data_IF_493254504792
#
_entry.id   IF_493254504792
#
_cell.length_a   1.000
_cell.length_b   1.000
_cell.length_c   1.000
_cell.angle_alpha   90.00
_cell.angle_beta   90.00
_cell.angle_gamma   90.00
#
_symmetry.space_group_name_H-M   'P 1'
#
loop_
_entity.id
_entity.type
_entity.pdbx_description
1 polymer ?
#
# COMPACT_ATOMS: atom_id res chain seq x y z
N UNK A 1 37.12 -24.97 -26.55
CA UNK A 1 37.50 -24.13 -25.08
C UNK A 1 37.79 -22.42 -26.00
N UNK A 2 37.35 -21.69 -26.10
CA UNK A 2 37.67 -20.48 -26.79
C UNK A 2 38.40 -19.57 -26.25
N UNK A 3 39.96 -19.04 -26.35
CA UNK A 3 40.58 -18.33 -25.36
C UNK A 3 39.77 -17.39 -26.00
N UNK A 4 38.84 -16.27 -24.30
CA UNK A 4 38.17 -15.14 -24.61
C UNK A 4 39.44 -14.09 -24.82
N UNK A 5 39.02 -13.21 -25.53
CA UNK A 5 40.41 -12.20 -26.54
C UNK A 5 40.12 -11.25 -25.18
N UNK A 6 41.36 -11.50 -24.46
CA UNK A 6 41.65 -9.87 -23.75
C UNK A 6 42.36 -8.12 -24.54
N UNK A 7 41.86 -7.65 -24.61
CA UNK A 7 42.79 -6.64 -25.38
C UNK A 7 44.06 -5.95 -24.00
N UNK A 8 45.04 -5.66 -24.51
CA UNK A 8 46.55 -5.66 -23.99
C UNK A 8 46.27 -5.26 -23.24
N UNK A 9 45.89 -3.80 -22.75
CA UNK A 9 45.42 -2.54 -21.42
C UNK A 9 45.35 -3.37 -20.14
N UNK A 10 44.38 -4.69 -19.63
CA UNK A 10 43.83 -5.50 -19.20
C UNK A 10 44.83 -6.02 -18.46
N UNK A 11 46.07 -6.27 -19.01
CA UNK A 11 47.31 -7.18 -18.66
C UNK A 11 48.31 -6.33 -17.28
N UNK A 12 48.35 -4.71 -17.52
CA UNK A 12 49.34 -4.65 -17.25
C UNK A 12 48.98 -3.11 -15.85
N UNK A 13 47.13 -3.42 -15.46
CA UNK A 13 46.17 -2.97 -14.31
C UNK A 13 45.49 -3.52 -13.27
N UNK A 14 46.32 -4.81 -13.11
CA UNK A 14 45.57 -5.53 -12.22
C UNK A 14 44.49 -5.62 -12.14
N UNK A 15 43.15 -5.52 -12.75
CA UNK A 15 42.23 -5.28 -12.70
C UNK A 15 41.77 -6.68 -13.66
N UNK A 16 41.45 -7.68 -12.53
CA UNK A 16 40.79 -8.97 -12.90
C UNK A 16 39.52 -9.35 -12.18
N UNK A 17 38.70 -9.23 -13.36
CA UNK A 17 37.24 -9.36 -12.52
C UNK A 17 36.46 -10.69 -14.20
N UNK A 18 36.36 -11.93 -14.53
CA UNK A 18 35.30 -12.69 -14.84
C UNK A 18 36.01 -14.06 -14.33
N UNK A 19 35.69 -14.40 -13.18
CA UNK A 19 35.42 -15.70 -12.54
C UNK A 19 34.72 -16.27 -12.76
N UNK A 20 33.37 -16.06 -13.54
CA UNK A 20 32.53 -17.25 -13.69
C UNK A 20 32.47 -17.64 -15.39
N UNK A 21 32.72 -18.97 -15.40
CA UNK A 21 31.86 -18.85 -16.94
C UNK A 21 30.79 -20.04 -16.70
N UNK A 22 29.72 -19.72 -17.81
CA UNK A 22 29.00 -20.19 -17.88
C UNK A 22 28.88 -21.56 -18.72
N UNK A 23 28.75 -22.93 -18.75
CA UNK A 23 29.32 -23.95 -19.35
C UNK A 23 27.65 -24.35 -19.53
N UNK A 24 27.26 -24.25 -20.78
CA UNK A 24 25.89 -24.42 -21.20
C UNK A 24 25.56 -25.83 -22.26
N UNK A 25 24.59 -26.61 -22.28
CA UNK A 25 24.94 -27.89 -23.34
C UNK A 25 26.09 -29.02 -22.83
N UNK A 26 27.05 -28.81 -21.82
CA UNK A 26 27.92 -29.87 -22.00
C UNK A 26 27.95 -30.91 -21.08
N UNK A 27 26.61 -31.00 -20.04
CA UNK A 27 26.38 -32.08 -19.72
C UNK A 27 25.20 -32.30 -20.34
N UNK A 28 25.26 -33.37 -21.23
CA UNK A 28 24.47 -34.57 -21.79
C UNK A 28 24.14 -35.89 -20.91
N UNK A 29 23.23 -36.02 -19.63
CA UNK A 29 22.85 -36.92 -18.43
C UNK A 29 22.37 -38.16 -19.41
N UNK A 30 22.57 -38.32 -20.41
CA UNK A 30 22.50 -39.40 -21.39
C UNK A 30 23.92 -40.00 -21.89
N UNK A 31 25.05 -39.28 -21.95
CA UNK A 31 26.55 -39.18 -22.45
C UNK A 31 27.51 -39.91 -21.22
N UNK A 32 26.80 -39.31 -20.01
CA UNK A 32 27.67 -39.04 -19.08
C UNK A 32 27.68 -40.74 -18.33
N UNK A 33 28.64 -41.27 -18.27
CA UNK A 33 29.13 -42.30 -17.73
C UNK A 33 29.27 -41.71 -15.96
N UNK A 34 29.11 -42.42 -14.89
CA UNK A 34 29.28 -42.59 -13.54
C UNK A 34 31.00 -43.17 -13.58
N UNK A 35 31.66 -42.41 -12.95
CA UNK A 35 32.76 -43.59 -12.17
C UNK A 35 33.18 -44.80 -12.57
N UNK A 36 32.08 -45.38 -12.26
CA UNK A 36 31.60 -47.09 -12.79
C UNK A 36 31.38 -47.44 -14.07
N UNK A 37 31.11 -46.21 -15.01
CA UNK A 37 31.59 -46.83 -16.55
C UNK A 37 29.94 -47.38 -17.16
N UNK A 38 28.80 -47.05 -16.67
CA UNK A 38 27.32 -47.34 -16.96
C UNK A 38 26.83 -46.15 -17.65
N UNK A 39 26.49 -46.41 -19.24
CA UNK A 39 25.99 -45.34 -19.73
C UNK A 39 24.67 -45.18 -18.93
N UNK A 40 24.00 -43.71 -18.82
CA UNK A 40 22.83 -43.32 -18.54
C UNK A 40 22.23 -43.49 -16.82
N UNK A 41 23.68 -43.17 -15.92
CA UNK A 41 22.93 -43.30 -14.85
C UNK A 41 23.79 -41.92 -13.53
N UNK A 42 24.47 -41.19 -14.09
CA UNK A 42 25.43 -40.43 -13.31
C UNK A 42 24.04 -39.03 -13.21
N UNK A 43 23.81 -39.08 -12.19
CA UNK A 43 22.81 -37.99 -11.36
C UNK A 43 23.49 -36.51 -11.92
N UNK A 44 22.95 -35.69 -12.10
CA UNK A 44 23.23 -34.26 -12.09
C UNK A 44 24.37 -33.61 -11.28
N UNK A 45 25.30 -33.23 -11.71
CA UNK A 45 26.50 -32.23 -10.92
C UNK A 45 25.39 -31.43 -9.56
N UNK A 46 26.38 -31.87 -8.44
CA UNK A 46 25.62 -30.63 -7.39
C UNK A 46 26.71 -29.46 -6.93
N UNK A 47 25.97 -28.27 -6.20
CA UNK A 47 26.82 -27.65 -5.93
C UNK A 47 27.76 -27.81 -4.84
N UNK A 48 28.92 -27.63 -5.42
CA UNK A 48 30.29 -27.96 -4.20
C UNK A 48 31.23 -28.74 -5.52
N UNK A 49 30.61 -29.94 -6.17
CA UNK A 49 31.18 -30.64 -7.18
C UNK A 49 32.45 -30.08 -8.04
N UNK A 50 33.42 -30.75 -8.22
CA UNK A 50 34.85 -29.81 -9.03
C UNK A 50 34.66 -30.92 -10.05
N UNK A 51 35.15 -29.38 -11.04
CA UNK A 51 35.16 -30.33 -12.56
C UNK A 51 36.33 -30.34 -13.29
N UNK A 52 36.60 -30.87 -13.71
CA UNK A 52 37.61 -32.01 -14.22
C UNK A 52 37.81 -30.71 -15.85
N UNK A 53 39.07 -30.90 -16.56
CA UNK A 53 39.37 -30.64 -17.65
C UNK A 53 38.55 -32.19 -18.67
N UNK A 54 38.36 -32.67 -18.61
CA UNK A 54 37.55 -33.58 -19.67
C UNK A 54 36.20 -33.92 -18.97
N UNK A 55 35.78 -32.54 -18.97
CA UNK A 55 34.53 -32.59 -17.86
C UNK A 55 33.69 -33.40 -17.78
N UNK A 56 34.45 -34.39 -16.60
CA UNK A 56 33.70 -34.94 -15.66
C UNK A 56 33.64 -34.24 -14.66
N UNK A 57 32.74 -34.77 -13.53
CA UNK A 57 32.65 -34.20 -12.05
C UNK A 57 32.70 -35.00 -10.55
N UNK A 58 32.89 -34.61 -10.05
CA UNK A 58 32.77 -35.33 -8.50
C UNK A 58 33.37 -34.46 -7.27
N UNK A 59 32.97 -35.38 -5.93
CA UNK A 59 33.25 -34.71 -5.19
C UNK A 59 34.45 -34.21 -4.64
N UNK A 60 34.47 -32.83 -4.34
CA UNK A 60 35.63 -32.45 -3.36
C UNK A 60 36.61 -33.46 -2.85
N UNK A 61 35.78 -34.28 -2.00
CA UNK A 61 36.75 -35.51 -1.47
C UNK A 61 37.60 -36.27 -2.01
N UNK A 62 36.69 -37.17 -2.69
CA UNK A 62 37.08 -37.74 -4.15
C UNK A 62 38.46 -37.17 -5.15
N UNK A 63 39.09 -35.93 -4.97
CA UNK A 63 39.89 -35.13 -5.78
C UNK A 63 41.20 -36.20 -5.15
N UNK A 64 41.70 -37.16 -6.18
CA UNK A 64 43.56 -37.44 -5.92
C UNK A 64 44.24 -37.24 -6.76
N UNK A 65 44.23 -36.17 -7.50
CA UNK A 65 45.24 -35.39 -8.39
C UNK A 65 45.16 -36.18 -9.70
N UNK A 66 44.60 -37.32 -9.96
CA UNK A 66 44.82 -37.67 -11.32
C UNK A 66 44.43 -36.81 -12.66
N UNK A 67 43.24 -36.20 -12.50
CA UNK A 67 42.49 -35.08 -13.60
C UNK A 67 42.69 -33.99 -12.76
N UNK A 68 42.73 -32.94 -14.08
CA UNK A 68 43.56 -31.46 -13.61
C UNK A 68 41.81 -30.94 -13.06
N UNK A 69 41.57 -30.19 -12.08
CA UNK A 69 40.47 -29.63 -11.72
C UNK A 69 40.67 -28.20 -12.43
N UNK A 70 39.22 -27.66 -13.00
CA UNK A 70 39.22 -27.11 -14.10
C UNK A 70 38.42 -25.66 -13.24
N UNK A 71 37.20 -25.87 -12.13
CA UNK A 71 36.41 -25.33 -11.49
C UNK A 71 35.78 -26.08 -10.55
N UNK A 72 34.97 -25.28 -9.73
CA UNK A 72 33.89 -25.55 -8.69
C UNK A 72 32.14 -25.18 -8.96
N UNK A 73 31.63 -26.12 -9.17
CA UNK A 73 30.08 -26.00 -9.31
C UNK A 73 29.73 -25.18 -8.68
N UNK A 74 29.13 -23.83 -8.93
CA UNK A 74 28.31 -22.95 -8.17
C UNK A 74 27.00 -22.62 -7.81
N UNK A 75 26.20 -23.27 -9.63
CA UNK A 75 25.19 -23.41 -9.62
C UNK A 75 24.60 -24.33 -10.66
N UNK A 76 23.46 -25.38 -10.61
CA UNK A 76 23.44 -26.10 -11.48
C UNK A 76 21.44 -25.17 -12.11
N UNK A 77 21.50 -25.83 -13.35
CA UNK A 77 19.79 -25.62 -13.76
C UNK A 77 18.98 -26.74 -13.29
N UNK A 78 17.91 -25.90 -13.14
CA UNK A 78 16.55 -27.25 -12.65
C UNK A 78 16.36 -28.17 -13.29
N UNK A 79 16.75 -28.29 -14.61
CA UNK A 79 16.44 -29.12 -15.78
C UNK A 79 18.20 -30.14 -15.19
N UNK A 80 19.30 -29.73 -14.52
CA UNK A 80 20.63 -30.33 -14.28
C UNK A 80 21.32 -30.94 -15.69
N UNK A 81 21.46 -29.63 -16.55
CA UNK A 81 21.57 -29.86 -17.83
C UNK A 81 23.19 -28.88 -18.29
N UNK A 82 22.67 -27.84 -17.49
CA UNK A 82 23.79 -26.43 -17.54
C UNK A 82 24.19 -26.20 -15.99
N UNK A 83 25.40 -26.19 -15.70
CA UNK A 83 26.34 -25.44 -14.67
C UNK A 83 26.99 -24.46 -15.18
N UNK A 84 27.17 -23.66 -13.58
CA UNK A 84 27.64 -22.44 -13.66
C UNK A 84 28.71 -22.92 -12.69
N UNK A 85 29.94 -22.76 -13.24
CA UNK A 85 31.26 -23.01 -12.75
C UNK A 85 32.43 -21.96 -12.48
N UNK A 86 32.68 -21.75 -11.53
CA UNK A 86 33.99 -20.90 -11.12
C UNK A 86 35.43 -21.34 -11.60
N UNK A 87 36.07 -20.98 -12.63
CA UNK A 87 37.01 -21.70 -13.17
C UNK A 87 38.37 -21.08 -12.56
N UNK A 88 38.46 -22.04 -11.86
CA UNK A 88 40.19 -22.12 -11.22
C UNK A 88 41.16 -21.53 -11.68
N UNK A 89 41.57 -21.87 -12.86
CA UNK A 89 42.36 -20.67 -14.00
C UNK A 89 42.34 -19.53 -13.73
N UNK A 90 40.81 -18.91 -13.80
CA UNK A 90 40.70 -17.43 -13.71
C UNK A 90 40.58 -16.97 -12.44
N UNK A 91 40.51 -17.80 -11.35
CA UNK A 91 40.33 -17.34 -9.81
C UNK A 91 42.11 -17.81 -9.56
N UNK A 92 42.70 -17.22 -10.09
CA UNK A 92 43.99 -16.98 -9.85
C UNK A 92 44.37 -16.03 -8.35
N UNK A 93 44.17 -16.76 -7.42
CA UNK A 93 45.27 -15.75 -5.92
C UNK A 93 46.60 -15.92 -6.25
N UNK A 94 47.45 -14.84 -6.54
CA UNK A 94 48.97 -14.77 -6.63
C UNK A 94 49.26 -15.23 -5.48
N UNK A 95 50.34 -16.21 -5.85
CA UNK A 95 51.54 -16.66 -5.17
C UNK A 95 52.15 -17.63 -6.26
N UNK A 96 53.55 -17.09 -6.24
CA UNK A 96 54.45 -18.03 -6.90
C UNK A 96 54.78 -19.17 -6.38
N UNK A 97 54.77 -20.22 -6.60
CA UNK A 97 55.23 -21.23 -7.95
C UNK A 97 55.84 -22.51 -7.85
N UNK A 98 55.38 -23.59 -7.64
CA UNK A 98 54.61 -24.02 -8.97
C UNK A 98 53.82 -25.06 -8.70
N UNK A 99 52.87 -25.11 -9.84
CA UNK A 99 51.68 -25.88 -9.46
C UNK A 99 51.91 -27.02 -9.33
N UNK A 100 50.46 -27.23 -8.17
CA UNK A 100 50.50 -28.57 -7.44
C UNK A 100 49.59 -27.92 -6.11
N UNK A 101 48.54 -27.11 -5.82
CA UNK A 101 48.36 -26.84 -4.23
C UNK A 101 48.87 -25.35 -3.71
N UNK A 102 48.15 -24.47 -3.59
CA UNK A 102 48.18 -23.59 -2.53
C UNK A 102 49.68 -23.38 -1.86
N UNK A 103 50.41 -21.82 -1.75
CA UNK A 103 51.03 -21.15 -0.79
C UNK A 103 50.97 -19.65 -0.76
N UNK A 104 50.16 -19.07 -0.02
CA UNK A 104 50.06 -17.58 -0.01
C UNK A 104 50.77 -16.43 0.19
N UNK A 105 52.31 -17.35 0.55
CA UNK A 105 53.08 -15.89 1.30
C UNK A 105 54.15 -15.56 0.11
N UNK A 106 54.32 -15.99 -0.57
CA UNK A 106 55.41 -16.08 -1.39
C UNK A 106 55.25 -15.93 -3.05
N UNK A 107 54.49 -14.43 -3.74
CA UNK A 107 54.04 -14.41 -4.96
C UNK A 107 55.14 -14.49 -6.26
N UNK A 108 56.10 -13.87 -6.36
CA UNK A 108 56.62 -13.96 -7.64
C UNK A 108 58.84 -14.44 -7.61
N UNK A 109 58.91 -15.27 -6.21
CA UNK A 109 59.73 -16.34 -6.03
C UNK A 109 61.24 -15.98 -6.23
N UNK A 110 61.42 -14.38 -5.65
CA UNK A 110 62.00 -13.48 -5.19
C UNK A 110 62.64 -13.97 -4.33
N UNK A 111 64.46 -13.71 -3.86
CA UNK A 111 64.94 -13.90 -2.82
C UNK A 111 64.57 -13.25 -1.36
N UNK A 112 64.05 -12.23 -1.74
CA UNK A 112 63.81 -11.41 -0.37
C UNK A 112 62.36 -11.99 0.12
N UNK A 113 62.96 -12.73 1.46
CA UNK A 113 61.86 -13.12 2.61
C UNK A 113 61.24 -11.94 3.27
N UNK A 114 60.62 -10.72 2.62
CA UNK A 114 59.86 -9.69 3.60
C UNK A 114 58.40 -9.21 2.73
N UNK A 115 57.07 -9.77 3.10
CA UNK A 115 56.29 -8.98 3.05
C UNK A 115 55.46 -7.99 4.08
N UNK A 116 55.98 -6.98 4.22
CA UNK A 116 55.93 -5.60 5.13
C UNK A 116 54.43 -5.41 4.50
N UNK A 117 53.69 -5.51 5.10
CA UNK A 117 52.19 -4.68 5.05
C UNK A 117 52.60 -3.57 5.46
N UNK A 118 53.36 -2.48 4.95
CA UNK A 118 53.22 -1.17 5.65
C UNK A 118 51.77 0.03 4.77
N UNK A 119 50.79 -0.10 5.62
CA UNK A 119 49.76 0.88 5.15
C UNK A 119 50.68 1.97 5.60
N UNK A 120 51.47 2.78 4.26
CA UNK A 120 51.40 4.37 4.15
C UNK A 120 49.81 4.97 3.79
N UNK A 121 49.94 5.85 5.12
CA UNK A 121 48.71 6.97 5.07
C UNK A 121 48.35 7.57 3.80
N UNK A 122 47.54 7.33 3.41
CA UNK A 122 46.62 7.97 2.13
C UNK A 122 45.81 7.11 1.31
N UNK A 123 44.84 6.30 1.48
CA UNK A 123 43.90 7.05 1.34
C UNK A 123 42.90 6.04 2.19
N UNK A 124 42.19 6.21 3.70
CA UNK A 124 41.25 5.53 3.71
C UNK A 124 39.80 6.63 3.40
N UNK A 125 38.97 6.37 2.48
CA UNK A 125 37.73 6.97 2.54
C UNK A 125 37.08 5.35 2.03
N UNK A 126 36.52 4.54 2.98
CA UNK A 126 35.44 3.68 2.99
C UNK A 126 34.28 4.77 3.42
N UNK A 127 33.28 3.81 2.73
CA UNK A 127 31.69 4.48 2.81
C UNK A 127 31.30 4.53 4.40
N UNK A 128 31.06 6.32 4.83
CA UNK A 128 30.74 6.67 5.54
C UNK A 128 29.46 5.28 6.07
N UNK A 129 29.47 4.81 7.25
CA UNK A 129 28.27 4.72 8.08
C UNK A 129 28.49 3.10 8.31
N UNK A 130 29.41 2.33 7.42
CA UNK A 130 30.16 0.96 7.51
C UNK A 130 30.84 0.58 8.89
N UNK A 131 30.44 -0.13 10.00
CA UNK A 131 31.56 -0.68 10.77
C UNK A 131 32.79 -1.21 10.10
N UNK A 132 33.60 -0.98 10.76
CA UNK A 132 34.94 -1.88 10.41
C UNK A 132 34.87 -3.10 11.04
N UNK A 133 34.66 -4.21 10.35
CA UNK A 133 34.81 -5.23 11.14
C UNK A 133 35.73 -5.79 10.58
N UNK A 134 36.53 -6.38 11.74
CA UNK A 134 37.94 -7.78 12.44
C UNK A 134 37.18 -9.02 10.97
N UNK A 135 38.21 -9.74 10.35
CA UNK A 135 37.66 -10.69 10.41
C UNK A 135 36.98 -11.60 11.02
N UNK A 136 37.33 -11.56 12.11
CA UNK A 136 36.75 -12.65 13.40
C UNK A 136 35.59 -12.30 13.60
N UNK A 137 35.20 -11.03 13.96
CA UNK A 137 33.83 -10.15 14.18
C UNK A 137 33.04 -10.79 13.18
N UNK A 138 33.08 -10.55 11.79
CA UNK A 138 32.71 -10.98 10.42
C UNK A 138 32.22 -12.45 9.67
N UNK A 139 33.00 -13.35 10.38
CA UNK A 139 33.49 -14.44 10.72
C UNK A 139 32.58 -15.08 11.47
N UNK A 140 31.95 -14.63 13.11
CA UNK A 140 31.55 -15.23 14.13
C UNK A 140 30.17 -14.08 13.78
N UNK A 141 29.85 -13.61 13.07
CA UNK A 141 28.66 -13.18 12.47
C UNK A 141 28.09 -13.87 11.28
N UNK A 142 28.84 -14.54 10.84
CA UNK A 142 28.15 -15.35 9.54
C UNK A 142 27.93 -16.91 10.38
N UNK A 143 28.93 -17.07 11.13
CA UNK A 143 29.21 -18.66 11.56
C UNK A 143 27.59 -18.94 12.98
N UNK A 144 26.69 -17.99 12.89
CA UNK A 144 25.95 -17.64 14.06
C UNK A 144 24.34 -18.21 13.42
N UNK A 145 24.21 -19.26 12.26
CA UNK A 145 23.01 -20.04 12.07
C UNK A 145 21.94 -19.25 11.80
N UNK A 146 22.26 -18.30 11.51
CA UNK A 146 20.76 -17.19 10.63
C UNK A 146 20.62 -16.66 9.54
N UNK A 147 19.69 -16.81 8.60
CA UNK A 147 20.11 -15.82 7.27
C UNK A 147 20.31 -14.81 7.58
N UNK A 148 21.24 -14.35 5.83
CA UNK A 148 21.49 -12.94 5.94
C UNK A 148 20.24 -12.44 5.26
N UNK A 149 19.65 -11.62 6.21
CA UNK A 149 17.92 -10.85 6.32
C UNK A 149 19.43 -10.04 5.69
N UNK A 150 19.17 -9.58 4.23
CA UNK A 150 19.15 -8.37 3.60
C UNK A 150 17.73 -7.57 4.07
N UNK A 151 17.48 -7.09 5.52
CA UNK A 151 16.82 -6.55 5.71
C UNK A 151 17.21 -5.00 5.55
N UNK A 152 16.32 -3.99 4.55
CA UNK A 152 16.79 -3.21 4.18
C UNK A 152 17.99 -2.61 3.81
N UNK A 153 18.18 -3.14 2.70
CA UNK A 153 19.56 -1.94 2.20
C UNK A 153 19.12 -0.18 2.59
N UNK A 154 19.69 0.20 3.35
CA UNK A 154 19.44 1.57 4.15
C UNK A 154 19.34 2.40 2.45
N UNK A 155 18.40 2.69 1.82
CA UNK A 155 18.40 3.91 1.06
C UNK A 155 18.86 4.70 2.04
N UNK A 156 20.06 5.52 1.83
CA UNK A 156 20.48 6.87 2.41
C UNK A 156 19.81 7.51 2.33
N UNK A 157 19.18 8.46 2.88
CA UNK A 157 18.55 9.35 3.02
C UNK A 157 19.51 11.14 2.29
N UNK A 158 19.04 11.85 1.64
CA UNK A 158 20.02 12.25 0.61
C UNK A 158 20.31 13.40 1.83
N UNK A 159 21.56 13.52 2.19
CA UNK A 159 22.77 14.47 2.57
C UNK A 159 22.63 15.28 1.73
N UNK A 160 21.78 16.93 2.37
CA UNK A 160 22.75 18.19 2.00
C UNK A 160 24.03 18.52 1.72
N UNK A 161 24.40 17.80 0.33
CA UNK A 161 25.74 18.34 0.47
C UNK A 161 26.43 17.15 -1.03
N UNK A 162 26.74 17.31 -2.24
CA UNK A 162 27.68 17.32 -2.71
C UNK A 162 27.40 15.93 -3.29
N UNK A 163 27.58 14.97 -4.36
CA UNK A 163 28.12 14.25 -5.08
C UNK A 163 27.98 12.72 -4.89
N UNK A 164 26.97 12.36 -5.08
CA UNK A 164 26.97 10.68 -4.56
C UNK A 164 25.34 10.00 -5.27
N UNK A 165 25.55 9.39 -6.33
CA UNK A 165 24.79 8.82 -7.53
C UNK A 165 24.36 7.21 -6.34
N UNK A 166 23.61 7.58 -5.25
CA UNK A 166 22.50 6.69 -4.65
C UNK A 166 21.14 7.33 -5.40
N UNK A 167 20.62 6.40 -5.82
CA UNK A 167 18.93 6.42 -5.47
C UNK A 167 18.53 6.87 -4.32
N UNK A 168 17.94 7.76 -4.02
CA UNK A 168 17.35 8.20 -2.71
C UNK A 168 15.88 7.72 -2.91
N UNK A 169 14.84 8.22 -2.22
CA UNK A 169 14.01 8.11 -2.52
C UNK A 169 13.43 9.60 -2.58
N UNK A 170 13.40 10.39 -3.45
CA UNK A 170 13.55 12.10 -3.16
C UNK A 170 12.15 12.49 -2.39
N UNK A 171 13.19 13.36 -1.12
CA UNK A 171 12.40 13.53 -0.13
C UNK A 171 11.30 14.86 -0.55
N UNK A 172 11.59 15.13 -1.76
CA UNK A 172 10.43 16.05 -2.34
C UNK A 172 8.79 15.26 -2.37
N UNK A 173 8.72 14.15 -2.65
CA UNK A 173 7.82 13.42 -2.57
C UNK A 173 6.93 13.48 -1.08
N UNK A 174 8.06 12.91 -0.38
CA UNK A 174 7.79 12.28 1.10
C UNK A 174 7.16 13.88 1.82
N UNK A 175 7.87 14.87 1.84
CA UNK A 175 7.45 16.11 2.05
C UNK A 175 5.71 16.59 1.75
N UNK A 176 5.74 16.47 0.31
CA UNK A 176 4.29 16.10 -0.55
C UNK A 176 3.43 15.43 0.21
N UNK A 177 3.56 14.16 0.47
CA UNK A 177 3.08 13.19 1.11
C UNK A 177 2.46 13.69 2.57
N UNK A 178 3.44 13.81 3.20
CA UNK A 178 3.39 14.74 4.56
C UNK A 178 2.73 15.47 4.74
N UNK A 179 2.63 17.03 3.82
CA UNK A 179 1.86 18.01 3.60
C UNK A 179 0.35 17.84 3.45
N UNK A 180 0.17 16.49 2.26
CA UNK A 180 -1.24 16.07 1.99
C UNK A 180 -1.66 16.01 2.97
N UNK A 181 -1.05 14.91 3.77
CA UNK A 181 -1.69 14.03 4.72
C UNK A 181 -1.88 15.06 6.11
N UNK A 182 -1.68 16.19 6.43
CA UNK A 182 -1.50 17.20 7.27
C UNK A 182 -2.83 18.44 6.94
N UNK A 183 -2.58 18.54 5.46
CA UNK A 183 -3.85 19.11 4.79
C UNK A 183 -5.37 18.20 4.93
N UNK A 184 -5.25 17.08 4.70
CA UNK A 184 -6.34 16.01 5.06
C UNK A 184 -6.91 15.84 6.41
N UNK A 185 -6.36 16.22 7.52
CA UNK A 185 -6.17 16.26 8.94
C UNK A 185 -7.10 17.42 9.16
N UNK A 186 -6.58 18.57 8.51
CA UNK A 186 -7.24 20.48 8.59
C UNK A 186 -8.39 20.02 8.09
N UNK A 187 -8.41 19.60 6.77
CA UNK A 187 -9.81 19.82 6.24
C UNK A 187 -11.09 18.78 7.61
N UNK A 188 -10.48 17.88 7.96
CA UNK A 188 -11.59 17.13 8.73
C UNK A 188 -12.03 17.62 10.05
N UNK A 189 -10.42 18.65 10.54
CA UNK A 189 -10.80 19.64 11.53
C UNK A 189 -11.86 20.91 11.15
N UNK A 190 -11.62 21.22 10.05
CA UNK A 190 -12.66 21.72 9.62
C UNK A 190 -14.45 21.47 9.32
N UNK A 191 -14.61 19.98 9.27
CA UNK A 191 -15.75 19.91 8.63
C UNK A 191 -16.40 19.52 9.52
N UNK A 192 -17.00 20.77 10.31
CA UNK A 192 -17.93 20.79 11.28
C UNK A 192 -19.31 21.62 11.09
N UNK A 193 -20.35 21.12 11.57
CA UNK A 193 -21.64 21.52 11.38
C UNK A 193 -22.33 21.98 12.49
N UNK A 194 -22.74 23.18 12.84
CA UNK A 194 -23.55 23.88 14.56
C UNK A 194 -22.67 22.95 15.07
N UNK A 195 -20.69 22.79 15.34
CA UNK A 195 -20.58 22.78 16.50
C UNK A 195 -19.99 20.88 16.35
N UNK A 196 -21.18 20.13 15.17
CA UNK A 196 -20.61 18.96 15.46
C UNK A 196 -19.78 18.60 14.64
N UNK A 197 -18.80 17.27 14.69
CA UNK A 197 -18.20 16.91 13.66
C UNK A 197 -17.85 15.46 13.59
N UNK A 198 -18.70 14.66 12.46
CA UNK A 198 -19.09 13.27 12.41
C UNK A 198 -17.70 12.40 11.91
N UNK A 199 -16.58 13.66 11.37
CA UNK A 199 -15.20 13.11 10.83
C UNK A 199 -14.53 13.15 12.15
N UNK A 200 -15.10 13.63 13.20
CA UNK A 200 -13.97 13.24 14.44
C UNK A 200 -14.71 11.92 15.42
N UNK A 201 -15.63 11.47 15.36
CA UNK A 201 -16.07 10.37 16.22
C UNK A 201 -17.68 11.19 17.04
N UNK A 202 -17.50 12.30 16.74
CA UNK A 202 -19.07 13.06 17.47
C UNK A 202 -20.19 12.43 16.92
N UNK A 203 -21.27 12.34 17.68
CA UNK A 203 -22.60 11.85 16.98
C UNK A 203 -23.33 13.35 16.97
N UNK A 204 -24.50 12.84 15.79
CA UNK A 204 -25.56 13.85 15.65
C UNK A 204 -26.91 13.03 15.83
N UNK A 205 -27.76 13.10 16.86
CA UNK A 205 -29.28 12.80 17.02
C UNK A 205 -30.16 13.57 16.37
N UNK A 206 -31.11 13.15 15.46
CA UNK A 206 -31.97 13.51 14.53
C UNK A 206 -33.50 13.45 15.52
N UNK A 207 -33.91 14.30 15.58
CA UNK A 207 -35.33 13.75 16.18
C UNK A 207 -36.41 13.88 14.85
N UNK A 208 -37.44 13.37 14.55
CA UNK A 208 -38.46 13.01 13.75
C UNK A 208 -40.03 13.24 14.42
N UNK A 209 -40.19 13.55 15.89
CA UNK A 209 -41.41 13.59 16.42
C UNK A 209 -40.86 14.48 17.49
N UNK A 210 -41.98 15.93 17.76
CA UNK A 210 -42.23 17.36 18.85
C UNK A 210 -42.04 16.42 20.05
N UNK A 211 -42.46 15.23 20.57
CA UNK A 211 -42.43 14.79 21.83
C UNK A 211 -41.07 13.83 21.72
N UNK A 212 -39.87 13.74 20.64
CA UNK A 212 -38.45 13.12 21.31
C UNK A 212 -38.59 11.86 20.83
N UNK A 213 -39.36 10.65 21.17
CA UNK A 213 -39.49 9.82 21.04
C UNK A 213 -39.09 8.52 19.91
N UNK A 214 -39.60 9.40 18.84
CA UNK A 214 -38.48 8.90 17.78
C UNK A 214 -37.55 9.94 17.05
N UNK A 215 -36.49 9.46 16.90
CA UNK A 215 -35.05 9.63 16.93
C UNK A 215 -34.21 8.72 16.07
N UNK A 216 -32.60 9.19 15.44
CA UNK A 216 -31.90 8.49 14.80
C UNK A 216 -30.61 9.02 15.12
N UNK A 217 -29.64 8.38 15.49
CA UNK A 217 -28.71 8.99 15.84
C UNK A 217 -27.57 8.76 14.64
N UNK A 218 -26.74 9.26 14.27
CA UNK A 218 -26.07 9.18 12.80
C UNK A 218 -24.74 9.09 14.01
N UNK A 219 -23.69 8.62 14.38
CA UNK A 219 -22.56 7.98 14.87
C UNK A 219 -21.55 8.42 13.88
N UNK A 220 -20.51 9.57 14.46
CA UNK A 220 -19.44 10.06 13.59
C UNK A 220 -18.41 8.28 13.60
N UNK A 221 -17.24 8.91 12.66
CA UNK A 221 -16.13 7.66 12.95
C UNK A 221 -14.93 9.37 13.01
N UNK A 222 -14.45 8.68 13.77
CA UNK A 222 -12.86 9.63 13.47
C UNK A 222 -12.30 9.04 12.39
N UNK A 223 -12.09 9.77 11.51
CA UNK A 223 -11.08 9.34 10.02
C UNK A 223 -10.05 9.92 9.98
N UNK A 224 -9.49 10.62 10.90
CA UNK A 224 -8.27 11.07 10.89
C UNK A 224 -7.24 10.05 10.38
N UNK A 225 -6.06 10.93 10.13
CA UNK A 225 -5.17 10.20 8.89
C UNK A 225 -4.58 9.34 9.79
N UNK A 226 -4.17 9.46 11.39
CA UNK A 226 -3.81 8.17 12.43
C UNK A 226 -4.28 6.93 13.15
N UNK A 227 -6.18 7.45 12.67
CA UNK A 227 -7.43 6.86 13.52
C UNK A 227 -7.29 5.57 12.07
N UNK A 228 -7.47 6.03 10.92
CA UNK A 228 -7.35 5.04 9.51
C UNK A 228 -6.30 4.47 9.13
N UNK A 229 -5.01 4.28 10.01
CA UNK A 229 -3.61 3.68 9.70
C UNK A 229 -2.72 4.65 8.72
N UNK A 230 -3.11 6.01 8.86
CA UNK A 230 -2.29 6.46 7.97
C UNK A 230 -1.26 6.92 8.50
N UNK A 231 0.52 6.48 8.50
CA UNK A 231 1.11 7.72 9.52
C UNK A 231 1.51 8.76 8.39
N UNK A 232 2.66 9.53 9.16
CA UNK A 232 3.58 10.54 8.17
C UNK A 232 4.67 9.39 7.70
N UNK A 233 4.65 9.05 6.54
CA UNK A 233 5.92 8.80 5.68
C UNK A 233 7.09 9.54 6.18
N UNK A 234 8.12 8.43 6.33
CA UNK A 234 9.76 8.78 6.33
C UNK A 234 10.22 7.22 5.90
N UNK A 235 10.16 7.51 4.39
CA UNK A 235 10.38 6.73 3.21
C UNK A 235 12.41 7.10 3.19
N UNK A 236 12.68 5.76 3.88
CA UNK A 236 14.16 5.25 3.46
C UNK A 236 14.27 4.39 2.09
N UNK A 237 13.51 3.62 1.98
CA UNK A 237 13.60 2.30 0.78
C UNK A 237 12.25 2.55 -0.17
N UNK A 238 12.42 1.52 -1.10
CA UNK A 238 11.19 1.24 -1.84
C UNK A 238 10.57 0.58 -1.38
N UNK A 239 10.65 -0.09 -0.26
CA UNK A 239 9.66 -1.12 0.38
C UNK A 239 8.51 -0.28 0.91
N UNK A 240 9.10 0.88 1.97
CA UNK A 240 8.19 1.86 2.80
C UNK A 240 7.12 2.31 1.92
N UNK A 241 7.77 2.72 0.61
CA UNK A 241 6.35 3.24 -0.49
C UNK A 241 5.65 2.53 -0.69
N UNK A 242 5.93 1.44 -0.61
CA UNK A 242 4.79 0.31 -1.38
C UNK A 242 4.13 0.20 0.31
N UNK A 243 4.38 0.19 1.06
CA UNK A 243 3.82 -0.22 2.74
C UNK A 243 2.92 1.30 2.99
N UNK A 244 3.62 2.40 2.74
CA UNK A 244 2.31 3.15 2.70
C UNK A 244 1.62 3.54 1.48
N UNK A 245 1.47 3.01 0.44
CA UNK A 245 0.74 2.78 -0.60
C UNK A 245 -0.76 1.79 -0.05
N UNK A 246 -0.30 0.49 0.77
CA UNK A 246 -0.84 -0.16 1.08
C UNK A 246 -2.01 0.07 2.13
N UNK A 247 -1.10 1.43 2.96
CA UNK A 247 -2.20 2.05 3.84
C UNK A 247 -3.10 2.43 3.74
N UNK A 248 -2.74 3.25 2.28
CA UNK A 248 -3.51 4.52 1.43
C UNK A 248 -4.71 3.36 0.98
N UNK A 249 -4.77 2.39 0.61
CA UNK A 249 -6.19 1.20 0.03
C UNK A 249 -6.92 0.67 1.47
N UNK A 250 -5.93 0.74 2.03
CA UNK A 250 -7.04 0.35 3.67
C UNK A 250 -7.92 1.82 4.03
N UNK A 251 -7.15 2.55 4.14
CA UNK A 251 -7.74 3.89 4.49
C UNK A 251 -8.95 4.33 3.36
N UNK A 252 -8.61 4.33 2.28
CA UNK A 252 -9.84 4.30 0.94
C UNK A 252 -10.88 3.09 1.67
N UNK A 253 -10.75 2.29 1.79
CA UNK A 253 -11.81 0.78 2.03
C UNK A 253 -12.48 1.49 3.58
N UNK A 254 -11.37 1.89 4.55
CA UNK A 254 -12.48 2.39 5.20
C UNK A 254 -13.47 3.62 5.56
N UNK A 255 -13.04 4.53 4.25
CA UNK A 255 -13.76 6.31 4.06
C UNK A 255 -14.47 5.33 3.03
N UNK A 256 -14.91 4.76 2.32
CA UNK A 256 -16.41 4.11 1.23
C UNK A 256 -17.02 3.28 2.19
N UNK A 257 -16.56 2.68 3.41
CA UNK A 257 -17.09 1.82 4.55
C UNK A 257 -18.31 2.64 5.08
N UNK A 258 -17.38 3.88 5.65
CA UNK A 258 -18.08 4.83 6.59
C UNK A 258 -18.88 6.15 5.41
N UNK A 259 -18.69 6.65 4.47
CA UNK A 259 -19.41 6.86 3.06
C UNK A 259 -20.68 6.06 2.88
N UNK A 260 -20.71 4.76 3.08
CA UNK A 260 -21.91 3.70 2.89
C UNK A 260 -22.72 4.28 3.96
N UNK A 261 -22.15 3.86 5.08
CA UNK A 261 -22.84 4.21 6.12
C UNK A 261 -23.89 5.43 6.56
N UNK A 262 -23.09 6.86 6.27
CA UNK A 262 -23.59 8.00 6.33
C UNK A 262 -24.42 7.73 4.91
N UNK A 263 -24.17 7.45 3.97
CA UNK A 263 -25.94 7.28 2.69
C UNK A 263 -26.93 6.77 2.85
N UNK A 264 -26.72 5.71 3.98
CA UNK A 264 -27.84 4.80 4.41
C UNK A 264 -28.80 5.62 5.66
N UNK A 265 -27.77 6.28 6.52
CA UNK A 265 -28.66 7.24 7.51
C UNK A 265 -29.09 8.45 6.68
N UNK A 266 -28.26 8.92 5.73
CA UNK A 266 -29.23 10.02 4.59
C UNK A 266 -30.38 9.43 4.10
N UNK A 267 -30.65 8.21 3.32
CA UNK A 267 -31.43 7.84 2.91
C UNK A 267 -32.89 7.65 3.87
N UNK A 268 -32.55 7.19 4.97
CA UNK A 268 -33.77 6.97 5.93
C UNK A 268 -33.84 8.39 6.85
N UNK A 269 -33.36 9.73 6.57
CA UNK A 269 -33.91 10.33 7.31
C UNK A 269 -34.66 10.78 6.23
N UNK A 270 -34.27 11.44 4.58
CA UNK A 270 -34.98 11.90 3.53
C UNK A 270 -36.44 11.13 3.09
N UNK A 271 -36.48 9.85 3.57
CA UNK A 271 -38.14 9.18 3.89
C UNK A 271 -39.18 9.52 4.95
N UNK A 272 -37.64 9.63 5.71
CA UNK A 272 -38.83 10.24 6.76
C UNK A 272 -39.33 11.52 7.01
N UNK A 273 -38.48 12.20 6.50
CA UNK A 273 -38.69 13.54 5.89
C UNK A 273 -40.05 14.09 4.70
N UNK A 274 -40.03 13.03 3.83
CA UNK A 274 -41.03 12.97 2.71
C UNK A 274 -42.66 12.10 3.84
N UNK A 275 -42.24 11.46 4.15
CA UNK A 275 -43.24 10.74 5.14
C UNK A 275 -43.99 11.84 5.72
N UNK A 276 -43.61 12.31 6.56
CA UNK A 276 -43.51 13.88 7.23
C UNK A 276 -44.37 14.81 6.66
N UNK A 277 -43.99 15.28 5.51
CA UNK A 277 -44.67 16.20 4.61
C UNK A 277 -45.47 15.65 4.24
N UNK A 278 -45.92 14.55 3.66
CA UNK A 278 -46.88 13.81 3.25
C UNK A 278 -48.14 13.80 4.27
N UNK A 279 -47.22 14.01 5.45
CA UNK A 279 -48.69 13.47 6.34
C UNK A 279 -49.46 14.71 6.82
N UNK A 280 -48.39 15.74 6.74
CA UNK A 280 -48.51 17.61 7.25
C UNK A 280 -49.76 17.70 6.04
N UNK A 281 -50.03 17.33 4.93
CA UNK A 281 -50.55 17.63 3.68
C UNK A 281 -52.07 17.03 4.31
N UNK A 282 -51.90 15.57 4.23
CA UNK A 282 -53.09 14.82 4.27
C UNK A 282 -53.74 15.60 5.89
N UNK A 283 -53.23 15.70 6.71
CA UNK A 283 -53.77 16.45 8.04
C UNK A 283 -53.82 17.90 7.45
N UNK A 284 -53.35 18.63 6.94
CA UNK A 284 -53.86 19.85 6.47
C UNK A 284 -55.06 19.65 5.50
N UNK A 285 -55.08 18.96 4.66
CA UNK A 285 -56.40 18.89 3.86
C UNK A 285 -57.86 17.74 4.99
N UNK A 286 -57.49 17.31 5.47
CA UNK A 286 -58.40 16.73 7.01
C UNK A 286 -58.92 18.00 7.43
N UNK A 287 -58.36 18.19 7.83
CA UNK A 287 -58.38 20.02 9.10
C UNK A 287 -59.25 20.75 8.10
N UNK A 288 -59.29 21.07 6.89
CA UNK A 288 -59.73 22.25 6.23
C UNK A 288 -61.01 21.59 5.62
N UNK A 289 -61.30 19.69 5.47
CA UNK A 289 -62.47 19.59 5.25
C UNK A 289 -63.67 19.63 6.54
N UNK A 290 -62.69 19.52 7.76
CA UNK A 290 -63.51 19.94 8.90
C UNK A 290 -64.16 21.12 9.51
N UNK A 291 -63.52 22.07 8.84
CA UNK A 291 -63.06 23.24 9.39
C UNK A 291 -64.04 24.16 8.00
N UNK A 292 -64.08 23.76 6.47
CA UNK A 292 -64.78 24.39 5.69
C UNK A 292 -66.47 23.95 5.81
N UNK A 293 -67.09 25.15 5.86
CA UNK A 293 -68.57 24.82 5.86
C UNK A 293 -69.14 24.31 4.10
N UNK A 294 -69.75 23.65 3.67
CA UNK A 294 -70.03 23.42 2.70
C UNK A 294 -70.73 24.66 2.00
N UNK A 295 -70.06 25.11 1.24
CA UNK A 295 -70.37 26.59 0.53
C UNK A 295 -72.21 26.91 -0.28
N UNK A 296 -72.32 25.19 -0.99
CA UNK A 296 -73.72 25.13 -1.14
C UNK A 296 -75.03 25.37 -0.25
N UNK A 297 -74.58 24.05 1.02
CA UNK A 297 -75.52 24.43 1.90
C UNK A 297 -76.06 25.18 3.02
N UNK A 298 -74.24 26.41 3.15
CA UNK A 298 -74.63 27.83 3.80
C UNK A 298 -75.31 28.67 2.84
N UNK A 299 -74.78 28.30 0.98
CA UNK A 299 -75.89 29.40 0.47
C UNK A 299 -77.32 29.37 0.22
N UNK A 300 -77.34 28.03 0.24
CA UNK A 300 -78.80 27.59 0.18
C UNK A 300 -79.62 27.82 1.84
N UNK A 301 -79.25 28.10 3.02
CA UNK A 301 -79.08 28.04 4.43
C UNK A 301 -79.54 29.70 4.03
N UNK A 302 -78.39 30.77 3.44
CA UNK A 302 -78.69 31.95 3.19
C UNK A 302 -79.82 32.27 2.31
N UNK A 303 -80.13 31.87 1.82
CA UNK A 303 -81.23 32.27 0.35
C UNK A 303 -82.87 31.95 1.46
N UNK A 304 -82.84 30.64 2.13
CA UNK A 304 -83.68 30.50 2.45
C UNK A 304 -84.49 31.69 3.69
N UNK A 305 -83.07 32.18 4.11
CA UNK A 305 -82.87 32.99 5.61
C UNK A 305 -83.29 33.91 5.07
N UNK A 306 -82.35 34.63 4.05
CA UNK A 306 -83.49 35.68 2.80
C UNK A 306 -84.87 35.83 2.72
N UNK A 307 -85.00 34.73 1.91
CA UNK A 307 -86.75 34.85 2.07
C UNK A 307 -87.41 34.31 3.29
N UNK A 308 -87.20 33.96 4.85
CA UNK A 308 -87.87 34.34 5.51
C UNK A 308 -87.96 35.48 6.31
N UNK A 309 -86.83 36.28 6.10
CA UNK A 309 -86.19 37.61 6.33
C UNK A 309 -87.40 38.57 5.45
N UNK A 310 -87.75 38.24 4.24
CA UNK A 310 -88.04 38.65 3.14
C UNK A 310 -89.84 38.85 3.61
N UNK A 311 -90.44 37.63 3.45
CA UNK A 311 -91.61 37.33 3.84
C UNK A 311 -92.08 37.60 5.52
N UNK A 312 -90.48 37.84 6.62
CA UNK A 312 -91.07 38.08 7.99
C UNK A 312 -91.38 39.99 7.88
N UNK A 313 -90.53 40.50 6.81
CA UNK A 313 -90.72 42.10 6.37
C UNK A 313 -92.42 42.09 5.53
N UNK A 314 -92.43 41.14 4.83
CA UNK A 314 -94.03 41.47 3.85
C UNK A 314 -94.80 41.48 5.12
N UNK A 315 -95.02 40.33 6.01
CA UNK A 315 -95.86 39.80 6.40
C UNK A 315 -96.24 41.04 8.12
N UNK A 316 -94.84 41.86 8.51
CA UNK A 316 -95.13 42.73 9.36
C UNK A 316 -95.46 43.81 8.93
N UNK A 317 -95.15 44.45 7.54
CA UNK A 317 -95.74 45.55 6.87
C UNK A 317 -97.61 45.32 6.17
N UNK A 318 -97.90 43.84 5.80
CA UNK A 318 -99.24 43.35 5.85
C UNK A 318 -99.92 43.47 7.45
N UNK A 319 -99.19 43.69 8.62
CA UNK A 319 -100.05 43.42 9.63
C UNK A 319 -100.19 44.97 10.46
N UNK A 320 -98.73 45.83 9.72
CA UNK A 320 -98.94 47.27 10.33
C UNK A 320 -100.44 47.75 9.06
N UNK A 321 -100.07 47.47 8.21
CA UNK A 321 -101.55 47.63 7.12
C UNK A 321 -102.99 46.90 7.53
N UNK A 322 -102.90 45.96 7.74
CA UNK A 322 -104.26 45.49 8.70
C UNK A 322 -104.91 46.30 9.59
N UNK A 323 -103.87 46.52 10.59
CA UNK A 323 -104.04 47.20 11.84
C UNK A 323 -104.60 48.99 11.53
N UNK A 324 -103.50 49.42 10.45
CA UNK A 324 -104.39 50.85 9.71
C UNK A 324 -106.17 50.50 9.45
N UNK A 325 -105.92 49.24 8.81
CA UNK A 325 -107.45 49.38 8.15
C UNK A 325 -108.57 48.98 8.91
N UNK A 326 -108.68 48.09 10.23
CA UNK A 326 -109.42 48.05 10.80
C UNK A 326 -109.65 49.80 11.61
N UNK A 327 -108.21 50.02 12.03
CA UNK A 327 -108.94 51.80 12.39
C UNK A 327 -109.57 52.38 11.20
N UNK A 328 -109.25 52.47 10.11
CA UNK A 328 -110.14 53.10 9.22
C UNK A 328 -111.84 52.29 9.02
N UNK A 329 -111.92 51.11 9.53
CA UNK A 329 -113.14 50.48 9.54
C UNK A 329 -114.39 51.13 10.69
N UNK A 330 -113.97 51.62 11.65
CA UNK A 330 -113.94 52.31 12.87
C UNK A 330 -114.64 53.97 12.58
N UNK A 331 -114.14 54.67 11.39
CA UNK A 331 -114.50 55.86 11.73
C UNK A 331 -115.57 56.05 10.40
#
# INVERSE_FOLDING_TARGET
>A
MGSGYRTYVSKNYGNYVRSFQLVENCFDPLTLSDASGVSGGAAAPKIGDVMYADKTYGSADDYDGSKTAVGIVTAVSADGRDATIVNLKDLTFGSTGSVGNFDPDNPYGQSAKYSAHTTSAKYNVDVTDIPNYDYNALLNAVKTGGTLNVTNTPFTAGGTGGGGTGAGVDSSWQDSFNRLLNQYDMLIDDSSYKGVNLLKADSLEVRFNESRTSSHVINGQDISSAQIGLGTAAWATAGDVLDSLDEIRGAISTLRSYSGALGNSYSIIQTRQNFTDALIDVLTEGADKLTLADMNEESANMLALQTRQQLAVTSLSLASEGSGSILNLFR
#
